data_IF_398728981557
#
_entry.id   IF_398728981557
#
_cell.length_a   1.000
_cell.length_b   1.000
_cell.length_c   1.000
_cell.angle_alpha   90.00
_cell.angle_beta   90.00
_cell.angle_gamma   90.00
#
_symmetry.space_group_name_H-M   'P 1'
#
loop_
_entity.id
_entity.type
_entity.pdbx_description
1 polymer ?
#
# COMPACT_ATOMS: atom_id res chain seq x y z
N UNK A 1 -17.85 59.73 4.09
CA UNK A 1 -16.56 58.85 4.11
C UNK A 1 -17.23 57.66 3.99
N UNK A 2 -16.49 57.49 2.34
CA UNK A 2 -16.88 55.76 1.91
C UNK A 2 -16.38 54.58 3.18
N UNK A 3 -17.39 53.83 3.12
CA UNK A 3 -16.84 52.15 3.28
C UNK A 3 -17.00 51.49 2.18
N UNK A 4 -15.72 51.40 1.72
CA UNK A 4 -15.83 50.23 1.11
C UNK A 4 -15.83 48.66 1.51
N UNK A 5 -17.06 47.97 0.64
CA UNK A 5 -17.17 46.34 0.99
C UNK A 5 -16.14 45.97 0.06
N UNK A 6 -14.78 45.74 0.70
CA UNK A 6 -14.17 44.69 0.30
C UNK A 6 -13.59 43.98 1.54
N UNK A 7 -14.38 43.02 1.48
CA UNK A 7 -13.51 41.71 2.46
C UNK A 7 -14.82 40.86 1.71
N UNK A 8 -14.84 39.80 0.98
CA UNK A 8 -15.49 38.61 0.49
C UNK A 8 -14.90 37.76 -0.29
N UNK A 9 -13.54 37.64 0.47
CA UNK A 9 -12.16 37.01 -0.36
C UNK A 9 -12.03 35.21 0.22
N UNK A 10 -13.44 34.87 0.80
CA UNK A 10 -13.75 33.43 1.66
C UNK A 10 -14.10 32.52 0.45
N UNK A 11 -14.30 33.26 -0.81
CA UNK A 11 -14.89 32.10 -1.93
C UNK A 11 -14.13 31.21 -2.95
N UNK A 12 -12.74 31.36 -1.80
CA UNK A 12 -11.67 29.92 -2.53
C UNK A 12 -12.54 28.60 -2.86
N UNK A 13 -13.68 27.87 -3.83
CA UNK A 13 -13.42 26.95 -4.27
C UNK A 13 -12.37 26.15 -3.95
N UNK A 14 -12.80 25.51 -3.09
CA UNK A 14 -11.60 23.63 -2.96
C UNK A 14 -11.56 23.06 -4.15
N UNK A 15 -11.05 23.44 -5.16
CA UNK A 15 -10.85 22.30 -6.44
C UNK A 15 -10.34 21.18 -5.25
N UNK A 16 -11.72 20.44 -5.48
CA UNK A 16 -11.67 18.69 -4.68
C UNK A 16 -10.25 17.99 -5.78
N UNK A 17 -9.03 17.88 -5.24
CA UNK A 17 -8.40 17.35 -5.31
C UNK A 17 -8.71 15.94 -6.20
N UNK A 18 -9.64 15.60 -7.35
CA UNK A 18 -10.17 14.49 -7.51
C UNK A 18 -9.35 13.12 -7.53
N UNK A 19 -8.97 12.63 -5.82
CA UNK A 19 -8.09 11.92 -5.70
C UNK A 19 -8.35 10.36 -6.56
N UNK A 20 -8.00 10.48 -7.92
CA UNK A 20 -8.06 9.15 -8.56
C UNK A 20 -8.46 8.19 -7.84
N UNK A 21 -9.57 7.48 -8.18
CA UNK A 21 -9.50 6.24 -7.58
C UNK A 21 -9.01 5.45 -7.72
N UNK A 22 -7.77 4.45 -6.62
CA UNK A 22 -7.18 3.44 -7.15
C UNK A 22 -7.47 2.67 -8.32
N UNK A 23 -6.96 2.01 -9.41
CA UNK A 23 -7.49 0.63 -10.31
C UNK A 23 -7.72 -0.37 -9.47
N UNK A 24 -9.33 -0.76 -10.10
CA UNK A 24 -9.68 -2.17 -9.18
C UNK A 24 -9.08 -3.23 -10.46
N UNK A 25 -7.65 -3.22 -10.49
CA UNK A 25 -7.26 -4.61 -11.34
C UNK A 25 -6.25 -5.14 -10.27
N UNK A 26 -6.03 -6.68 -10.98
CA UNK A 26 -5.22 -7.83 -10.56
C UNK A 26 -4.28 -7.55 -10.47
N UNK A 27 -3.91 -6.87 -11.77
CA UNK A 27 -2.26 -6.65 -11.70
C UNK A 27 -1.83 -6.06 -10.98
N UNK A 28 -0.39 -6.11 -10.47
CA UNK A 28 0.55 -5.46 -9.10
C UNK A 28 1.79 -4.50 -9.85
N UNK A 29 1.54 -3.49 -8.71
CA UNK A 29 2.59 -2.19 -9.75
C UNK A 29 4.17 -2.89 -9.24
N UNK A 30 4.85 -2.15 -9.46
CA UNK A 30 6.21 -2.16 -9.22
C UNK A 30 6.68 -1.65 -7.65
N UNK A 31 7.47 -2.66 -6.77
CA UNK A 31 7.81 -2.28 -5.44
C UNK A 31 9.20 -1.13 -6.00
N UNK A 32 9.53 -0.01 -5.38
CA UNK A 32 10.94 0.81 -5.90
C UNK A 32 11.48 0.45 -5.75
N UNK A 33 12.06 -0.34 -4.39
CA UNK A 33 12.96 -0.14 -3.87
C UNK A 33 13.98 -2.10 -3.85
N UNK A 34 12.77 -2.61 -4.78
CA UNK A 34 13.50 -3.83 -5.77
C UNK A 34 13.26 -3.87 -7.04
N UNK A 35 12.79 -3.62 -7.68
CA UNK A 35 12.78 -3.23 -9.06
C UNK A 35 11.63 -4.47 -9.50
N UNK A 36 11.18 -5.00 -8.93
CA UNK A 36 10.40 -6.00 -8.99
C UNK A 36 8.62 -5.42 -8.48
N UNK A 37 7.92 -6.13 -9.26
CA UNK A 37 6.36 -6.08 -8.46
C UNK A 37 5.98 -6.90 -7.41
N UNK A 38 4.91 -6.53 -6.89
CA UNK A 38 4.39 -6.98 -5.97
C UNK A 38 4.15 -8.35 -6.04
N UNK A 39 3.34 -9.12 -6.81
CA UNK A 39 3.45 -10.71 -7.21
C UNK A 39 4.82 -11.44 -7.40
N UNK A 40 5.99 -10.54 -8.20
CA UNK A 40 6.99 -11.29 -8.37
C UNK A 40 7.96 -11.36 -6.97
N UNK A 41 7.72 -10.11 -5.98
CA UNK A 41 8.27 -10.01 -4.98
C UNK A 41 7.67 -11.28 -3.64
N UNK A 42 5.97 -11.51 -4.02
CA UNK A 42 6.02 -12.75 -2.96
C UNK A 42 6.02 -13.82 -3.39
N UNK A 43 5.98 -14.06 -4.63
CA UNK A 43 7.16 -15.25 -5.36
C UNK A 43 8.28 -15.80 -4.73
N UNK A 44 8.98 -14.75 -4.77
CA UNK A 44 10.44 -14.77 -3.71
C UNK A 44 10.42 -14.95 -2.39
N UNK A 45 9.14 -14.52 -1.95
CA UNK A 45 8.99 -14.93 -0.44
C UNK A 45 8.26 -16.21 0.29
N UNK A 46 8.39 -17.00 -1.11
CA UNK A 46 7.66 -18.38 -1.14
C UNK A 46 9.35 -19.67 -1.79
N UNK A 47 10.32 -19.83 -0.63
CA UNK A 47 10.89 -20.69 -1.44
C UNK A 47 11.02 -21.78 -1.53
N UNK A 48 10.16 -21.93 -2.66
CA UNK A 48 9.71 -23.48 -2.22
C UNK A 48 10.74 -24.91 -2.46
N UNK A 49 10.81 -25.90 -1.22
CA UNK A 49 11.92 -26.46 -0.84
C UNK A 49 13.55 -26.04 -0.94
N UNK A 50 13.86 -25.15 -1.60
CA UNK A 50 15.41 -25.26 -1.14
C UNK A 50 16.07 -24.65 -0.47
N UNK A 51 16.83 -25.74 0.41
CA UNK A 51 17.51 -25.78 1.81
C UNK A 51 18.27 -24.82 1.47
N UNK A 52 19.26 -24.53 0.75
CA UNK A 52 19.81 -22.76 0.70
C UNK A 52 19.39 -21.82 0.08
N UNK A 53 17.90 -21.62 0.33
CA UNK A 53 17.11 -20.09 -0.15
C UNK A 53 17.71 -18.88 0.89
N UNK A 54 18.05 -18.26 -0.03
CA UNK A 54 18.95 -16.87 0.54
C UNK A 54 17.78 -15.91 1.42
N UNK A 55 17.89 -16.19 3.05
CA UNK A 55 16.87 -15.88 4.18
C UNK A 55 16.95 -14.27 3.59
N UNK A 56 18.06 -14.07 3.56
CA UNK A 56 18.26 -12.50 3.34
C UNK A 56 17.35 -11.52 2.38
N UNK A 57 17.55 -12.42 1.09
CA UNK A 57 16.45 -11.73 0.34
C UNK A 57 15.14 -12.20 0.52
N UNK A 58 14.86 -13.22 0.89
CA UNK A 58 13.60 -13.89 1.31
C UNK A 58 13.22 -12.61 2.36
N UNK A 59 13.44 -12.60 3.11
CA UNK A 59 13.34 -11.04 4.14
C UNK A 59 13.06 -9.63 3.63
N UNK A 60 14.42 -9.51 2.75
CA UNK A 60 14.00 -8.13 2.19
C UNK A 60 13.14 -7.77 0.80
N UNK A 61 12.84 -9.11 0.09
CA UNK A 61 11.29 -9.31 -0.41
C UNK A 61 10.39 -8.64 0.56
N UNK A 62 10.32 -9.49 1.74
CA UNK A 62 8.57 -9.56 2.59
C UNK A 62 8.39 -8.12 3.12
N UNK A 63 10.14 -8.02 3.83
CA UNK A 63 10.00 -6.03 4.45
C UNK A 63 9.42 -4.91 3.02
N UNK A 64 10.06 -5.04 2.10
CA UNK A 64 9.82 -4.49 0.73
C UNK A 64 8.24 -4.58 0.43
N UNK A 65 7.60 -6.00 0.51
CA UNK A 65 6.30 -5.38 0.85
C UNK A 65 5.68 -4.76 1.21
N UNK A 66 6.19 -5.02 2.69
CA UNK A 66 5.33 -4.37 4.35
C UNK A 66 5.48 -3.02 3.92
N UNK A 67 6.96 -2.20 4.02
CA UNK A 67 6.47 -1.27 3.35
C UNK A 67 6.22 0.16 2.89
N UNK A 68 5.74 -0.49 1.30
CA UNK A 68 5.47 -0.41 0.31
C UNK A 68 3.65 0.11 0.40
N UNK A 69 3.18 0.86 0.30
CA UNK A 69 1.50 1.30 0.46
C UNK A 69 0.92 0.88 -1.17
N UNK A 70 0.07 -0.36 -1.24
CA UNK A 70 -0.60 -0.60 -2.09
C UNK A 70 -1.36 0.40 -3.29
N UNK A 71 -1.06 0.23 -4.11
CA UNK A 71 -2.08 1.48 -4.77
C UNK A 71 -2.92 0.62 -6.27
N UNK A 72 -3.09 -0.67 -6.16
CA UNK A 72 -4.03 -1.57 -7.21
C UNK A 72 -4.87 -2.15 -6.27
N UNK A 73 -5.94 -2.61 -6.45
CA UNK A 73 -6.13 -4.26 -5.70
C UNK A 73 -5.37 -5.36 -5.37
N UNK A 74 -4.47 -5.68 -6.51
CA UNK A 74 -3.46 -6.60 -6.69
C UNK A 74 -2.90 -6.50 -5.44
N UNK A 75 -2.15 -5.05 -5.38
CA UNK A 75 -0.55 -4.98 -4.58
C UNK A 75 -1.43 -5.29 -2.99
N UNK A 76 -2.47 -4.59 -2.74
CA UNK A 76 -3.39 -4.95 -1.67
C UNK A 76 -3.40 -6.36 -1.37
N UNK A 77 -4.06 -7.37 -2.01
CA UNK A 77 -3.97 -8.72 -2.23
C UNK A 77 -2.88 -9.16 -1.76
N UNK A 78 -1.66 -9.00 -2.12
CA UNK A 78 -0.98 -9.86 -2.10
C UNK A 78 -0.21 -9.35 -0.61
N UNK A 79 -0.57 -8.24 -0.55
CA UNK A 79 -0.23 -7.19 1.09
C UNK A 79 -1.06 -8.37 2.14
N UNK A 80 -2.01 -8.68 2.25
CA UNK A 80 -3.10 -9.51 2.75
C UNK A 80 -2.98 -10.74 3.02
N UNK A 81 -2.22 -11.53 2.08
CA UNK A 81 -1.61 -12.71 1.64
C UNK A 81 -0.24 -12.87 2.54
N UNK A 82 0.77 -12.00 2.00
CA UNK A 82 1.97 -11.40 3.17
C UNK A 82 1.64 -11.67 4.43
N UNK A 83 0.64 -10.50 5.35
CA UNK A 83 0.56 -10.38 6.32
C UNK A 83 -0.45 -11.59 6.67
N UNK A 84 -0.87 -12.34 6.27
CA UNK A 84 -1.73 -13.66 6.77
C UNK A 84 -0.79 -14.80 6.81
N UNK A 85 0.37 -15.37 6.00
CA UNK A 85 0.56 -15.96 5.78
C UNK A 85 2.23 -15.96 6.83
N UNK A 86 3.06 -17.15 7.00
CA UNK A 86 3.98 -17.03 8.08
C UNK A 86 5.17 -16.09 8.57
N UNK A 87 5.60 -15.58 7.32
CA UNK A 87 6.27 -14.34 7.30
C UNK A 87 5.77 -13.24 7.84
N UNK A 88 4.58 -12.97 7.52
CA UNK A 88 3.76 -11.85 8.27
C UNK A 88 3.54 -12.24 10.06
N UNK A 89 3.20 -13.40 9.90
CA UNK A 89 3.20 -13.61 11.14
C UNK A 89 4.30 -13.95 12.30
N UNK A 90 5.04 -13.97 12.05
CA UNK A 90 6.47 -13.97 12.20
C UNK A 90 7.16 -12.38 12.65
N UNK A 91 6.75 -11.79 11.50
CA UNK A 91 6.79 -10.28 11.53
C UNK A 91 5.94 -9.55 12.65
N UNK A 92 4.90 -9.89 12.88
CA UNK A 92 3.30 -9.70 13.59
C UNK A 92 3.99 -8.73 14.69
N UNK A 93 5.02 -9.13 15.46
CA UNK A 93 5.55 -8.48 16.75
C UNK A 93 6.02 -6.91 16.45
N UNK A 94 6.35 -6.66 14.69
CA UNK A 94 6.75 -6.01 14.46
C UNK A 94 5.90 -4.34 14.29
N UNK A 95 6.58 -3.15 14.16
CA UNK A 95 5.97 -2.19 14.19
C UNK A 95 4.95 -2.23 12.20
N UNK A 96 5.98 -2.62 11.75
CA UNK A 96 5.40 -2.68 10.09
C UNK A 96 4.63 -3.47 10.11
N UNK A 97 4.21 -4.84 10.59
CA UNK A 97 2.75 -5.54 10.40
C UNK A 97 1.60 -4.68 10.89
N UNK A 98 1.38 -4.02 11.77
CA UNK A 98 0.23 -2.93 11.98
C UNK A 98 0.33 -1.77 11.30
N UNK A 99 1.49 -1.31 10.96
CA UNK A 99 0.85 -0.15 9.44
C UNK A 99 1.04 -0.39 8.50
N UNK A 100 1.39 -2.06 7.94
CA UNK A 100 1.22 -2.61 6.77
C UNK A 100 -0.34 -3.26 6.95
N UNK A 101 -1.06 -3.48 7.27
CA UNK A 101 -2.58 -3.77 7.83
C UNK A 101 -3.26 -2.29 7.84
N UNK A 102 -2.78 -0.95 8.69
CA UNK A 102 -3.03 0.20 8.15
C UNK A 102 -3.26 0.70 6.63
N UNK A 103 -2.36 0.49 6.01
CA UNK A 103 -2.17 0.80 4.13
C UNK A 103 -2.66 0.34 3.69
N UNK A 104 -3.15 -1.29 4.25
CA UNK A 104 -4.19 -2.18 3.28
C UNK A 104 -5.72 -1.14 3.39
N UNK A 105 -5.96 -1.30 4.95
CA UNK A 105 -7.08 -0.55 5.25
C UNK A 105 -7.72 0.42 4.58
N UNK A 106 -6.82 1.51 4.58
CA UNK A 106 -6.77 2.72 4.05
C UNK A 106 -7.15 2.80 2.70
N UNK A 107 -6.33 1.91 1.91
CA UNK A 107 -6.93 1.68 0.53
C UNK A 107 -7.97 0.71 0.49
N UNK A 108 -8.36 0.34 0.80
CA UNK A 108 -9.56 -0.58 0.60
C UNK A 108 -10.63 0.73 0.98
N UNK A 109 -10.31 1.18 1.87
CA UNK A 109 -11.91 2.22 2.36
C UNK A 109 -11.33 3.53 0.82
N UNK A 110 -10.54 3.70 0.56
CA UNK A 110 -10.71 3.95 -1.08
C UNK A 110 -11.54 3.91 -1.97
N UNK A 111 -11.48 2.59 -2.08
CA UNK A 111 -12.43 1.83 -3.05
C UNK A 111 -14.31 1.83 -2.43
N UNK A 112 -14.47 1.42 -1.19
CA UNK A 112 -16.03 1.65 -0.76
C UNK A 112 -16.47 2.90 -0.89
N UNK A 113 -17.57 3.04 -1.37
CA UNK A 113 -18.20 4.20 -2.03
C UNK A 113 -18.64 5.09 -0.48
N UNK A 114 -18.28 6.08 -0.29
CA UNK A 114 -18.50 7.06 0.21
C UNK A 114 -20.20 6.88 0.51
N UNK A 115 -21.27 6.76 1.11
CA UNK A 115 -22.59 6.60 0.99
C UNK A 115 -22.61 8.08 2.17
#
# INVERSE_FOLDING_TARGET
MKIGTEDSRWGAERKGVEVARPPITTETSVIPSLGLSFAEAEAATNPASDADADWVAVTDAAEAIHATPPITLGDAMVKLRMLAGPLGVTGGTSNDHARAIGQVSTFLATLAPVR
#
